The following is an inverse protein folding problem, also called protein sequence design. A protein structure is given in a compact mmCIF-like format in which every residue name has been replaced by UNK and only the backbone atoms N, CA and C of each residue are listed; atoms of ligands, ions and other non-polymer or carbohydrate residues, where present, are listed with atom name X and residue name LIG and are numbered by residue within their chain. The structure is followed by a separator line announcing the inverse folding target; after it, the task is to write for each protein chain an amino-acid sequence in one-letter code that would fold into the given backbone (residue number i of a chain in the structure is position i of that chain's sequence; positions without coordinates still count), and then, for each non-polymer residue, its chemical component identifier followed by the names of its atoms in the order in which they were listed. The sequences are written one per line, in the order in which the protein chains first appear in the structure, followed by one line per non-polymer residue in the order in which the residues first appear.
data_IF_679837663668
#
_entry.id   IF_679837663668
#
_cell.length_a   1.000
_cell.length_b   1.000
_cell.length_c   1.000
_cell.angle_alpha   90.00
_cell.angle_beta   90.00
_cell.angle_gamma   90.00
#
_symmetry.space_group_name_H-M   'P 1'
#
loop_
_entity.id
_entity.type
_entity.pdbx_description
1 polymer ?
#
# COMPACT_ATOMS: atom_id res chain seq x y z
N UNK A 1 -9.83 26.12 3.18
CA UNK A 1 -10.30 24.75 3.54
C UNK A 1 -10.15 24.26 1.86
N UNK A 2 -10.14 22.83 1.89
CA UNK A 2 -10.26 21.98 0.69
C UNK A 2 -10.96 20.74 1.01
N UNK A 3 -11.32 20.42 -0.43
CA UNK A 3 -12.54 19.21 -0.30
C UNK A 3 -11.30 18.31 -1.07
N UNK A 4 -11.62 16.95 -0.74
CA UNK A 4 -11.12 15.81 -1.36
C UNK A 4 -11.32 15.87 -2.78
N UNK A 5 -12.45 16.09 -3.36
CA UNK A 5 -12.53 15.79 -4.44
C UNK A 5 -11.76 17.30 -5.40
N UNK A 6 -11.25 17.88 -4.76
CA UNK A 6 -10.53 19.49 -5.11
C UNK A 6 -8.84 19.47 -4.70
N UNK A 7 -8.37 18.02 -4.32
CA UNK A 7 -6.94 18.16 -3.85
C UNK A 7 -6.25 18.57 -4.89
N UNK A 8 -5.82 17.66 -5.81
CA UNK A 8 -4.86 17.82 -6.49
C UNK A 8 -5.05 19.62 -7.60
N UNK A 9 -5.98 20.25 -8.09
CA UNK A 9 -6.40 21.03 -8.68
C UNK A 9 -5.89 22.46 -7.19
N UNK A 10 -6.11 22.03 -6.19
CA UNK A 10 -5.61 23.45 -5.54
C UNK A 10 -4.42 22.99 -5.11
N UNK A 11 -3.42 22.18 -4.85
CA UNK A 11 -2.12 21.88 -5.31
C UNK A 11 -1.38 22.04 -6.67
N UNK A 12 -1.71 22.28 -7.80
CA UNK A 12 -1.34 23.41 -8.53
C UNK A 12 -1.24 24.33 -8.59
N UNK A 13 -2.74 24.57 -7.95
CA UNK A 13 -2.87 26.13 -7.61
C UNK A 13 -1.80 26.86 -6.45
N UNK A 14 -1.40 26.11 -5.58
CA UNK A 14 -0.46 26.57 -4.68
C UNK A 14 1.00 26.78 -5.25
N UNK A 15 1.43 25.70 -6.40
CA UNK A 15 2.87 25.71 -6.93
C UNK A 15 2.86 26.91 -7.80
N UNK A 16 1.71 27.24 -8.14
CA UNK A 16 1.59 28.43 -8.97
C UNK A 16 1.16 29.59 -8.42
N UNK A 17 1.23 30.00 -7.50
CA UNK A 17 1.35 30.81 -5.86
C UNK A 17 3.40 31.04 -6.06
N UNK A 18 3.35 29.97 -5.76
CA UNK A 18 4.87 29.49 -5.00
C UNK A 18 6.47 30.03 -6.18
N UNK A 19 5.55 29.53 -7.47
CA UNK A 19 6.51 29.56 -8.74
C UNK A 19 7.68 30.80 -8.79
N UNK A 20 6.62 32.19 -8.27
CA UNK A 20 8.10 33.55 -8.59
C UNK A 20 9.12 33.13 -7.30
N UNK A 21 9.11 32.10 -6.34
CA UNK A 21 10.40 32.19 -6.01
C UNK A 21 11.23 31.11 -6.33
N UNK A 22 10.51 30.68 -7.30
CA UNK A 22 12.02 29.33 -7.53
C UNK A 22 12.55 29.50 -9.04
N UNK A 23 13.77 29.38 -9.52
CA UNK A 23 14.04 29.77 -10.79
C UNK A 23 13.58 28.96 -11.48
N UNK A 24 13.45 27.44 -11.60
CA UNK A 24 13.15 26.38 -12.87
C UNK A 24 12.25 25.61 -12.23
N UNK A 25 11.00 26.04 -11.81
CA UNK A 25 10.19 25.10 -11.35
C UNK A 25 9.01 24.91 -12.45
N UNK A 26 9.08 23.32 -12.65
CA UNK A 26 8.52 22.95 -14.10
C UNK A 26 6.73 23.58 -13.89
N UNK A 27 5.66 22.91 -15.11
CA UNK A 27 4.59 23.84 -14.88
C UNK A 27 3.88 23.04 -14.51
N UNK A 28 2.77 22.42 -14.85
CA UNK A 28 1.69 21.86 -13.93
C UNK A 28 1.45 20.35 -14.65
N UNK A 29 2.03 19.02 -13.90
CA UNK A 29 2.30 17.61 -15.15
C UNK A 29 1.76 16.68 -14.06
N UNK A 30 0.71 17.23 -13.06
CA UNK A 30 0.20 15.83 -12.15
C UNK A 30 -1.04 15.29 -12.58
N UNK A 31 -1.58 16.41 -13.74
CA UNK A 31 -2.78 16.05 -14.56
C UNK A 31 -2.39 14.68 -15.17
N UNK A 32 -3.00 13.72 -15.53
CA UNK A 32 -2.56 12.08 -16.30
C UNK A 32 -1.36 10.87 -16.06
N UNK A 33 -0.73 11.76 -14.84
CA UNK A 33 0.55 11.00 -14.41
C UNK A 33 -0.70 9.79 -13.30
N UNK A 34 -0.71 8.54 -13.30
CA UNK A 34 -1.00 7.76 -12.33
C UNK A 34 -0.14 8.15 -10.99
N UNK A 35 -1.22 7.72 -9.93
CA UNK A 35 -0.94 7.51 -8.54
C UNK A 35 0.10 6.09 -8.51
N UNK A 36 1.01 5.98 -7.37
CA UNK A 36 1.36 4.57 -6.81
C UNK A 36 0.66 3.60 -7.16
N UNK A 37 0.76 2.51 -7.54
CA UNK A 37 0.06 1.25 -7.25
C UNK A 37 -0.92 1.27 -8.68
N UNK A 38 -1.09 2.90 -8.78
CA UNK A 38 -2.63 2.95 -10.17
C UNK A 38 -2.03 2.70 -11.49
N UNK A 39 -1.03 2.57 -11.95
CA UNK A 39 -0.88 2.58 -13.37
C UNK A 39 -1.49 1.13 -13.96
N UNK A 40 -3.04 1.10 -14.30
CA UNK A 40 -3.40 0.83 -14.92
C UNK A 40 -4.30 1.49 -15.34
N UNK A 41 -5.64 0.92 -16.08
CA UNK A 41 -7.28 1.69 -16.32
C UNK A 41 -7.76 0.77 -15.51
N UNK A 42 -9.02 1.16 -14.96
CA UNK A 42 -9.88 0.78 -13.89
C UNK A 42 -10.66 -0.66 -14.69
N UNK A 43 -10.56 -0.68 -15.81
CA UNK A 43 -11.68 -2.03 -16.79
C UNK A 43 -10.29 -3.18 -16.59
N UNK A 44 -9.15 -3.00 -16.67
CA UNK A 44 -8.09 -3.96 -16.72
C UNK A 44 -8.06 -4.58 -15.50
N UNK A 45 -8.80 -4.22 -13.89
CA UNK A 45 -8.51 -4.60 -12.66
C UNK A 45 -9.00 -6.01 -12.70
N UNK A 46 -9.70 -6.65 -13.31
CA UNK A 46 -10.03 -8.18 -13.56
C UNK A 46 -8.73 -8.90 -13.49
N UNK A 47 -8.40 -8.21 -15.02
CA UNK A 47 -7.06 -9.09 -15.70
C UNK A 47 -5.60 -9.21 -14.77
N UNK A 48 -5.77 -8.28 -13.52
CA UNK A 48 -5.06 -8.02 -12.78
C UNK A 48 -4.73 -8.85 -11.52
N UNK A 49 -6.51 -9.29 -11.39
CA UNK A 49 -6.66 -10.25 -10.33
C UNK A 49 -6.27 -11.79 -10.45
N UNK A 50 -6.60 -11.96 -12.24
CA UNK A 50 -6.29 -13.44 -12.21
C UNK A 50 -4.97 -13.35 -12.93
N UNK A 51 -4.22 -12.40 -13.45
CA UNK A 51 -2.78 -12.48 -13.28
C UNK A 51 -2.33 -12.87 -11.86
N UNK A 52 -2.46 -12.03 -11.18
CA UNK A 52 -1.88 -12.23 -9.55
C UNK A 52 -2.12 -13.71 -9.18
N UNK A 53 -3.28 -14.71 -9.56
CA UNK A 53 -3.94 -15.49 -9.15
C UNK A 53 -2.87 -16.68 -9.90
N UNK A 54 -2.14 -16.50 -11.19
CA UNK A 54 -1.70 -17.50 -12.17
C UNK A 54 -0.17 -17.12 -11.64
N UNK A 55 0.63 -16.47 -10.91
CA UNK A 55 1.38 -16.05 -10.44
C UNK A 55 1.92 -16.30 -9.01
N UNK A 56 0.37 -16.49 -7.98
CA UNK A 56 0.86 -17.17 -7.04
C UNK A 56 -0.20 -18.01 -6.66
N UNK A 57 -0.02 -19.41 -6.99
CA UNK A 57 -1.28 -20.33 -7.26
C UNK A 57 -1.81 -20.58 -5.75
N UNK A 58 -1.01 -19.67 -4.92
CA UNK A 58 -1.46 -20.38 -3.13
C UNK A 58 -2.43 -19.24 -2.55
N UNK A 59 -2.65 -18.57 -3.17
CA UNK A 59 -3.96 -17.06 -3.32
C UNK A 59 -5.45 -17.52 -3.29
N UNK A 60 -6.00 -17.43 -2.93
CA UNK A 60 -7.36 -17.39 -2.88
C UNK A 60 -7.78 -16.10 -3.99
N UNK A 61 -8.71 -16.15 -4.40
CA UNK A 61 -9.87 -14.92 -5.14
C UNK A 61 -9.96 -13.73 -4.60
N UNK A 62 -10.17 -13.63 -3.31
CA UNK A 62 -11.00 -13.03 -2.33
C UNK A 62 -9.63 -12.16 -2.04
N UNK A 63 -8.58 -13.13 -1.41
CA UNK A 63 -6.98 -12.30 -1.00
C UNK A 63 -6.31 -11.57 -2.52
N UNK A 64 -6.12 -12.14 -3.85
CA UNK A 64 -5.78 -11.23 -4.68
C UNK A 64 -6.39 -10.09 -5.17
N UNK A 65 -7.96 -10.13 -4.80
CA UNK A 65 -8.92 -9.17 -5.10
C UNK A 65 -8.66 -7.95 -4.29
N UNK A 66 -8.34 -8.43 -2.83
CA UNK A 66 -7.98 -7.24 -1.83
C UNK A 66 -6.51 -6.99 -2.03
N UNK A 67 -5.61 -7.43 -2.55
CA UNK A 67 -4.67 -7.35 -2.94
C UNK A 67 -4.59 -6.27 -3.52
N UNK A 68 -4.93 -6.40 -4.72
CA UNK A 68 -5.23 -5.62 -6.50
C UNK A 68 -6.02 -4.24 -6.32
N UNK A 69 -6.71 -4.21 -4.78
CA UNK A 69 -7.47 -3.08 -4.68
C UNK A 69 -6.97 -2.48 -3.74
N UNK A 70 -6.27 -2.50 -2.69
CA UNK A 70 -5.15 -2.04 -1.79
C UNK A 70 -4.27 -1.10 -3.01
N UNK A 71 -3.43 -2.09 -3.18
CA UNK A 71 -2.12 -1.91 -3.11
C UNK A 71 -1.98 -2.14 -5.24
N UNK A 72 -3.05 -2.49 -5.84
CA UNK A 72 -2.43 -2.28 -7.19
C UNK A 72 -1.52 -3.02 -7.67
N UNK A 73 -0.78 -2.81 -8.62
CA UNK A 73 0.42 -3.15 -8.95
C UNK A 73 1.72 -3.29 -7.80
N UNK A 74 1.34 -2.73 -6.84
CA UNK A 74 2.92 -3.06 -5.91
C UNK A 74 2.49 -4.31 -5.25
N UNK A 75 1.23 -4.85 -5.62
CA UNK A 75 1.14 -6.12 -4.79
C UNK A 75 2.14 -7.33 -5.18
N UNK A 76 2.39 -7.47 -6.51
CA UNK A 76 3.80 -8.36 -7.17
C UNK A 76 5.02 -7.89 -5.92
N UNK A 77 5.13 -6.79 -5.33
CA UNK A 77 6.50 -6.39 -5.02
C UNK A 77 6.24 -6.79 -3.74
N UNK A 78 4.93 -6.86 -2.86
CA UNK A 78 4.77 -7.24 -1.74
C UNK A 78 4.84 -8.67 -1.53
N UNK A 79 4.50 -9.58 -1.99
CA UNK A 79 4.45 -11.12 -2.81
C UNK A 79 5.77 -11.82 -2.71
N UNK A 80 6.71 -10.94 -3.67
CA UNK A 80 7.60 -10.96 -3.78
C UNK A 80 7.84 -12.30 -4.33
N UNK A 81 8.92 -13.09 -3.87
CA UNK A 81 9.64 -14.73 -4.72
C UNK A 81 8.84 -15.79 -4.09
N UNK A 82 7.53 -15.27 -3.41
CA UNK A 82 6.91 -16.40 -2.33
C UNK A 82 6.61 -16.93 -3.26
N UNK A 83 6.30 -18.64 -2.87
CA UNK A 83 6.06 -19.36 -3.49
C UNK A 83 5.26 -20.50 -2.50
N UNK A 84 4.50 -20.08 -1.39
CA UNK A 84 3.59 -20.41 -0.29
C UNK A 84 3.04 -19.64 0.36
N UNK A 85 2.28 -19.87 1.06
CA UNK A 85 1.48 -18.91 2.18
C UNK A 85 1.99 -18.59 3.30
N UNK A 86 2.70 -19.89 3.25
CA UNK A 86 3.84 -19.60 4.45
C UNK A 86 5.43 -18.92 4.15
N UNK A 87 5.68 -18.86 3.01
CA UNK A 87 6.81 -17.63 3.13
C UNK A 87 6.46 -16.73 3.12
N UNK A 88 5.10 -15.83 3.50
CA UNK A 88 4.63 -14.31 3.76
C UNK A 88 4.25 -14.55 5.63
N UNK A 89 4.58 -15.87 6.01
CA UNK A 89 4.15 -15.55 7.70
C UNK A 89 4.94 -15.01 8.59
N UNK A 90 4.40 -14.71 9.44
CA UNK A 90 2.90 -14.81 10.10
C UNK A 90 2.09 -14.59 9.21
N UNK A 91 0.87 -14.90 9.49
CA UNK A 91 -0.34 -14.58 9.13
C UNK A 91 -1.48 -13.95 10.61
N UNK A 92 -2.03 -13.04 10.48
CA UNK A 92 -2.35 -12.18 11.72
C UNK A 92 -3.85 -12.38 11.45
N UNK A 93 -4.52 -12.60 10.61
CA UNK A 93 -6.06 -13.01 10.53
C UNK A 93 -6.15 -11.93 9.61
N UNK A 94 -7.43 -12.31 8.86
CA UNK A 94 -7.83 -11.84 7.80
C UNK A 94 -7.19 -12.02 6.33
N UNK A 95 -5.97 -12.60 6.59
CA UNK A 95 -5.02 -12.85 5.21
C UNK A 95 -4.08 -11.65 5.75
N UNK A 96 -4.14 -10.79 6.68
CA UNK A 96 -2.72 -9.95 6.41
C UNK A 96 -1.40 -11.03 7.29
N UNK A 97 -0.31 -10.53 6.68
CA UNK A 97 0.79 -11.53 6.43
C UNK A 97 1.64 -10.40 6.92
N UNK A 98 2.99 -11.45 7.46
CA UNK A 98 4.05 -10.35 7.65
C UNK A 98 4.70 -9.35 6.53
N UNK A 99 4.79 -10.57 5.54
CA UNK A 99 5.00 -9.72 4.48
C UNK A 99 4.46 -8.21 3.79
N UNK A 100 3.16 -8.03 4.05
CA UNK A 100 2.34 -7.52 3.96
C UNK A 100 2.92 -6.18 4.93
N UNK A 101 2.65 -6.55 6.53
CA UNK A 101 3.29 -5.79 7.39
C UNK A 101 4.46 -4.84 6.87
N UNK A 102 5.56 -5.90 6.31
CA UNK A 102 7.02 -5.40 6.19
C UNK A 102 6.70 -4.63 4.86
N UNK A 103 5.94 -4.20 3.97
CA UNK A 103 5.62 -3.19 2.95
C UNK A 103 5.21 -2.11 3.43
N UNK A 104 4.02 -2.38 4.13
CA UNK A 104 3.25 -1.39 4.83
C UNK A 104 4.07 -0.53 5.68
N UNK A 105 5.15 -1.00 6.42
CA UNK A 105 6.33 -0.26 7.39
C UNK A 105 7.18 0.53 6.26
N UNK A 106 7.88 -0.13 5.50
CA UNK A 106 8.74 0.53 4.89
C UNK A 106 8.36 1.25 3.71
N UNK A 107 7.47 1.59 3.15
CA UNK A 107 6.79 2.12 1.99
C UNK A 107 5.60 2.62 2.14
N UNK A 108 4.56 2.57 2.94
CA UNK A 108 3.68 3.26 3.89
C UNK A 108 3.74 4.27 5.03
N UNK A 109 4.80 4.19 5.32
CA UNK A 109 4.97 4.66 6.98
C UNK A 109 4.35 4.35 7.72
N UNK A 110 3.71 3.01 8.24
CA UNK A 110 2.82 2.54 9.11
C UNK A 110 4.33 2.42 10.46
N UNK A 111 3.88 2.95 11.53
CA UNK A 111 4.79 2.94 12.69
C UNK A 111 3.80 2.49 13.70
N UNK A 112 2.43 2.01 13.62
CA UNK A 112 1.54 1.43 14.67
C UNK A 112 0.51 0.15 13.82
N UNK A 113 -0.05 -0.80 15.41
CA UNK A 113 -0.96 -1.61 14.11
C UNK A 113 -2.33 -0.48 14.02
N UNK A 114 -2.98 0.48 14.82
CA UNK A 114 -3.87 1.24 14.16
C UNK A 114 -3.55 1.67 12.58
N UNK A 115 -2.18 1.96 12.27
CA UNK A 115 -2.31 2.73 10.88
C UNK A 115 -2.51 1.82 9.78
N UNK A 116 -2.06 0.31 10.52
CA UNK A 116 -2.52 -0.81 9.08
C UNK A 116 -3.71 -0.87 9.26
N UNK A 117 -4.57 -1.38 10.64
CA UNK A 117 -5.81 -1.76 10.11
C UNK A 117 -7.07 -1.11 10.40
N UNK A 118 -7.13 0.38 10.65
CA UNK A 118 -7.89 1.48 10.21
C UNK A 118 -7.74 2.94 9.40
N UNK A 119 -6.19 2.64 9.21
CA UNK A 119 -5.82 3.86 7.97
C UNK A 119 -5.75 2.86 6.52
N UNK A 120 -4.39 2.09 6.57
CA UNK A 120 -3.77 1.51 5.42
C UNK A 120 -5.25 0.53 4.26
N UNK A 121 -5.47 -0.30 5.65
CA UNK A 121 -6.30 -1.65 4.80
C UNK A 121 -7.88 -1.78 5.56
N UNK A 122 -8.38 -1.33 6.25
CA UNK A 122 -9.55 -1.30 7.29
C UNK A 122 -9.66 -3.05 7.52
N UNK A 123 -8.81 -3.45 7.82
CA UNK A 123 -8.87 -4.67 8.58
C UNK A 123 -9.30 -4.69 9.85
N UNK A 124 -8.80 -3.68 10.58
CA UNK A 124 -9.79 -3.90 12.23
C UNK A 124 -11.09 -3.70 12.45
N UNK A 125 -12.12 -4.22 10.73
CA UNK A 125 -13.40 -4.48 11.23
C UNK A 125 -13.42 -5.89 11.01
N UNK A 126 -12.34 -6.88 11.16
CA UNK A 126 -12.82 -7.94 10.71
C UNK A 126 -11.49 -8.77 12.17
N UNK A 127 -10.05 -8.33 12.49
CA UNK A 127 -9.64 -8.73 13.52
C UNK A 127 -10.16 -8.28 15.21
N UNK A 128 -9.90 -9.32 15.96
CA UNK A 128 -9.74 -9.20 17.09
C UNK A 128 -9.03 -7.94 17.66
N UNK A 129 -9.40 -7.55 19.24
CA UNK A 129 -8.33 -7.02 19.74
C UNK A 129 -7.17 -7.32 20.00
N UNK A 130 -7.09 -9.18 20.37
CA UNK A 130 -6.22 -9.96 20.50
C UNK A 130 -5.22 -9.88 19.38
N UNK A 131 -5.78 -10.31 18.14
CA UNK A 131 -5.21 -10.06 16.76
C UNK A 131 -4.45 -8.68 16.49
N UNK A 132 -5.05 -7.59 16.84
CA UNK A 132 -4.12 -6.32 16.71
C UNK A 132 -3.43 -6.21 17.51
N UNK A 133 -3.33 -6.58 18.79
CA UNK A 133 -2.28 -6.68 19.97
C UNK A 133 -1.22 -7.08 19.66
N UNK A 134 -1.42 -8.42 18.79
CA UNK A 134 -0.33 -9.62 18.70
C UNK A 134 0.77 -8.72 17.36
N UNK A 135 -0.53 -7.99 16.30
CA UNK A 135 0.21 -7.29 15.02
C UNK A 135 0.92 -6.06 15.89
N UNK A 136 0.61 -5.63 16.40
CA UNK A 136 1.56 -4.12 17.01
C UNK A 136 2.59 -4.53 18.17
N UNK A 137 2.76 -6.19 18.76
CA UNK A 137 4.01 -6.51 19.48
C UNK A 137 4.75 -7.00 17.98
N UNK A 138 4.39 -8.09 17.52
CA UNK A 138 4.75 -8.20 16.07
C UNK A 138 5.97 -7.00 15.38
N UNK A 139 5.12 -5.66 15.50
CA UNK A 139 5.91 -4.59 14.70
C UNK A 139 6.86 -3.86 15.74
N UNK A 140 6.45 -3.79 16.95
CA UNK A 140 7.39 -3.56 17.96
C UNK A 140 8.91 -3.83 18.02
N UNK A 141 8.69 -5.43 17.55
CA UNK A 141 9.95 -6.48 17.42
C UNK A 141 10.15 -6.70 15.61
N UNK A 142 9.85 -5.92 15.04
CA UNK A 142 9.73 -6.41 13.35
C UNK A 142 11.73 -6.30 13.34
N UNK A 143 12.20 -7.34 12.84
CA UNK A 143 13.81 -7.00 12.46
C UNK A 143 14.36 -5.80 11.68
N UNK A 144 15.31 -5.05 11.95
CA UNK A 144 16.02 -3.98 11.67
C UNK A 144 15.84 -3.73 9.48
N UNK A 145 15.97 -4.30 8.78
CA UNK A 145 15.15 -4.94 7.84
C UNK A 145 14.31 -4.27 7.30
N UNK A 146 13.24 -4.29 8.54
CA UNK A 146 11.80 -4.34 7.92
C UNK A 146 11.38 -3.04 8.52
N UNK A 147 11.65 -2.11 9.60
CA UNK A 147 11.84 -0.99 10.02
C UNK A 147 12.78 0.23 9.01
N UNK A 148 14.02 -0.08 8.56
CA UNK A 148 14.82 0.43 7.67
C UNK A 148 13.51 1.50 6.61
N UNK A 149 12.82 2.20 6.78
CA UNK A 149 12.08 2.92 5.51
C UNK A 149 13.15 2.63 4.40
N UNK A 150 13.16 2.47 2.96
CA UNK A 150 13.85 2.27 1.69
C UNK A 150 14.24 4.23 1.86
N UNK A 151 15.69 4.58 1.83
CA UNK A 151 16.39 5.36 0.80
C UNK A 151 16.09 4.94 -0.40
N UNK A 152 14.95 5.16 -0.96
CA UNK A 152 15.37 4.77 -2.57
C UNK A 152 13.72 5.64 -3.40
N UNK A 153 14.10 6.61 -3.85
CA UNK A 153 13.64 7.58 -5.02
C UNK A 153 13.73 8.61 -5.11
#
# INVERSE_FOLDING_TARGET
GGKITTYRRLAESALGELSPFFKDLPGPWTAGVPLPGGDFAVADKPGLIDKLLADYPFLDRRWAARLIRGYGRDAWAILGPAQSAADLAPDFGATLTAAELAWLMRHEFACSAEDIVWRRTKLGLRLSEDDISALDAWMANAPPDVRAAGEAR
#
